data_IF_429107350507
#
_entry.id   IF_429107350507
#
_cell.length_a   1.000
_cell.length_b   1.000
_cell.length_c   1.000
_cell.angle_alpha   90.00
_cell.angle_beta   90.00
_cell.angle_gamma   90.00
#
_symmetry.space_group_name_H-M   'P 1'
#
loop_
_entity.id
_entity.type
_entity.pdbx_description
1 polymer ?
#
# COMPACT_ATOMS: atom_id res chain seq x y z
N UNK A 1 -17.46 -10.41 6.19
CA UNK A 1 -17.08 -8.77 5.60
C UNK A 1 -16.68 -8.11 7.14
N UNK A 2 -15.89 -6.99 6.96
CA UNK A 2 -15.80 -6.30 7.79
C UNK A 2 -17.03 -5.84 8.24
N UNK A 3 -17.48 -5.35 9.49
CA UNK A 3 -18.92 -4.43 10.12
C UNK A 3 -18.03 -2.89 9.89
N UNK A 4 -16.41 -2.54 9.89
CA UNK A 4 -16.45 -0.79 9.65
C UNK A 4 -14.88 -0.82 9.03
N UNK A 5 -15.08 -0.20 8.42
CA UNK A 5 -13.94 -0.19 7.15
C UNK A 5 -13.32 1.42 7.64
N UNK A 6 -11.74 1.62 8.19
CA UNK A 6 -11.33 2.84 8.12
C UNK A 6 -10.30 2.80 7.22
N UNK A 7 -10.52 4.12 6.29
CA UNK A 7 -9.17 3.80 4.94
C UNK A 7 -9.00 5.17 4.96
N UNK A 8 -7.33 5.59 4.72
CA UNK A 8 -6.63 6.33 4.69
C UNK A 8 -7.16 6.91 2.87
N UNK A 9 -7.99 8.25 3.15
CA UNK A 9 -8.11 9.13 1.65
C UNK A 9 -6.52 9.52 0.77
N UNK A 10 -5.70 10.01 1.69
CA UNK A 10 -4.55 10.10 1.62
C UNK A 10 -3.40 9.23 0.39
N UNK A 11 -4.19 7.76 0.63
CA UNK A 11 -3.35 6.87 -0.34
C UNK A 11 -4.03 6.96 -1.57
N UNK A 12 -4.54 5.77 -1.65
CA UNK A 12 -5.30 5.71 -3.15
C UNK A 12 -6.20 6.61 -3.57
N UNK A 13 -7.16 7.11 -2.70
CA UNK A 13 -8.17 7.93 -3.32
C UNK A 13 -7.35 9.37 -3.53
N UNK A 14 -6.48 9.77 -3.13
CA UNK A 14 -6.16 10.77 -3.77
C UNK A 14 -4.99 10.42 -4.35
N UNK A 15 -4.03 9.70 -4.33
CA UNK A 15 -3.49 9.14 -5.48
C UNK A 15 -2.05 10.14 -5.50
N UNK A 16 -1.74 11.11 -5.06
CA UNK A 16 -0.73 11.70 -5.16
C UNK A 16 -0.04 12.36 -3.98
N UNK A 17 -1.01 12.23 -2.89
CA UNK A 17 0.27 12.61 -1.48
C UNK A 17 -0.03 14.12 -1.83
N UNK A 18 -1.18 14.75 -1.56
CA UNK A 18 -1.69 16.40 -1.95
C UNK A 18 -2.19 16.26 -0.76
N UNK A 19 -3.06 15.48 -0.33
CA UNK A 19 -4.09 15.57 0.76
C UNK A 19 -3.92 14.72 1.86
N UNK A 20 -4.50 15.38 3.19
CA UNK A 20 -4.36 14.54 4.40
C UNK A 20 -6.07 14.25 4.70
N UNK A 21 -6.40 13.06 4.89
CA UNK A 21 -7.77 12.74 5.36
C UNK A 21 -8.17 11.19 5.53
N UNK A 22 -9.08 11.05 6.12
CA UNK A 22 -10.02 9.31 6.30
C UNK A 22 -11.01 9.38 5.75
N UNK A 23 -11.62 8.05 5.92
CA UNK A 23 -12.99 7.71 5.44
C UNK A 23 -13.19 6.49 6.59
N UNK A 24 -14.53 6.43 6.97
CA UNK A 24 -15.17 5.73 8.07
C UNK A 24 -16.49 4.93 7.46
N UNK A 25 -16.14 3.89 7.01
CA UNK A 25 -17.48 3.02 6.53
C UNK A 25 -18.05 1.82 7.17
N UNK A 26 -19.15 1.94 7.36
CA UNK A 26 -19.92 0.95 7.99
C UNK A 26 -21.12 0.76 8.18
N UNK A 27 -22.33 0.23 8.61
CA UNK A 27 -23.81 0.46 8.25
C UNK A 27 -24.41 2.11 8.57
N UNK A 28 -25.57 2.07 8.23
CA UNK A 28 -26.20 3.42 8.31
C UNK A 28 -25.90 3.88 9.95
N UNK A 29 -26.80 3.24 10.90
CA UNK A 29 -26.74 2.81 12.31
C UNK A 29 -25.60 3.41 12.76
N UNK A 30 -24.62 3.01 12.24
CA UNK A 30 -23.25 2.93 13.48
C UNK A 30 -22.74 4.51 12.59
N UNK A 31 -22.88 4.70 11.67
CA UNK A 31 -22.35 6.25 11.19
C UNK A 31 -23.45 6.99 11.31
N UNK A 32 -24.49 6.75 11.99
CA UNK A 32 -25.58 7.99 12.61
C UNK A 32 -25.36 8.08 13.79
N UNK A 33 -25.72 6.88 14.51
CA UNK A 33 -26.11 7.12 16.31
C UNK A 33 -24.49 7.07 16.57
N UNK A 34 -23.87 6.76 16.38
CA UNK A 34 -22.31 6.16 16.93
C UNK A 34 -20.99 7.27 16.69
N UNK A 35 -21.10 7.32 15.88
CA UNK A 35 -19.82 8.15 14.89
C UNK A 35 -20.04 9.51 14.81
N UNK A 36 -21.13 9.89 14.39
CA UNK A 36 -21.56 11.16 13.86
C UNK A 36 -21.82 12.28 14.88
N UNK A 37 -22.33 11.57 15.96
CA UNK A 37 -21.88 12.32 17.04
C UNK A 37 -21.00 12.58 17.91
N UNK A 38 -20.10 11.62 17.69
CA UNK A 38 -18.51 11.67 18.38
C UNK A 38 -17.77 12.45 17.40
N UNK A 39 -18.00 12.77 16.39
CA UNK A 39 -17.58 13.46 15.23
C UNK A 39 -17.47 15.23 15.38
N UNK A 40 -19.02 15.63 15.43
CA UNK A 40 -19.13 17.10 15.63
C UNK A 40 -18.56 17.31 16.91
N UNK A 41 -18.69 16.36 18.43
CA UNK A 41 -18.03 17.11 19.39
C UNK A 41 -16.81 16.49 19.66
N UNK A 42 -15.93 15.68 19.24
CA UNK A 42 -14.76 16.19 19.13
C UNK A 42 -14.08 16.91 18.06
N UNK A 43 -14.95 17.18 16.62
CA UNK A 43 -14.27 18.55 15.75
C UNK A 43 -13.46 18.11 14.55
N UNK A 44 -12.89 16.73 14.28
CA UNK A 44 -11.79 16.49 13.28
C UNK A 44 -12.61 16.67 11.86
N UNK A 45 -12.64 17.58 11.25
CA UNK A 45 -13.31 17.67 10.26
C UNK A 45 -12.16 18.12 9.39
N UNK A 46 -12.37 16.86 7.91
CA UNK A 46 -11.53 17.80 6.57
C UNK A 46 -11.81 19.09 5.96
N UNK A 47 -10.69 19.63 5.78
CA UNK A 47 -10.88 20.81 5.35
C UNK A 47 -11.71 20.94 3.80
N UNK A 48 -12.59 21.78 3.62
CA UNK A 48 -12.80 21.86 2.29
C UNK A 48 -12.13 22.03 0.80
N UNK A 49 -10.87 22.52 0.79
CA UNK A 49 -9.77 22.51 0.12
C UNK A 49 -9.37 20.62 0.14
N UNK A 50 -9.05 19.91 0.63
CA UNK A 50 -8.81 18.49 0.85
C UNK A 50 -9.86 17.54 0.68
N UNK A 51 -11.07 18.15 1.03
CA UNK A 51 -12.55 17.57 0.28
C UNK A 51 -12.40 17.79 -1.21
N UNK A 52 -12.15 18.61 -1.42
CA UNK A 52 -12.43 19.06 -2.66
C UNK A 52 -11.66 18.57 -3.87
N UNK A 53 -10.06 18.14 -3.33
CA UNK A 53 -9.12 17.67 -3.81
C UNK A 53 -9.67 16.15 -4.01
N UNK A 54 -9.98 15.37 -2.65
CA UNK A 54 -10.26 13.92 -3.17
C UNK A 54 -11.83 13.41 -3.72
N UNK A 55 -12.37 14.56 -3.77
CA UNK A 55 -13.77 14.50 -4.71
C UNK A 55 -13.47 14.03 -5.93
N UNK A 56 -12.15 15.20 -6.44
CA UNK A 56 -11.53 15.13 -7.67
C UNK A 56 -11.17 14.24 -8.61
N UNK A 57 -9.92 13.60 -7.17
CA UNK A 57 -9.39 12.32 -7.63
C UNK A 57 -10.70 11.21 -7.72
N UNK A 58 -11.46 11.33 -7.52
CA UNK A 58 -12.19 9.74 -6.91
C UNK A 58 -12.81 9.77 -8.27
N UNK A 59 -13.22 11.05 -9.50
CA UNK A 59 -13.50 11.05 -10.67
C UNK A 59 -12.54 9.86 -11.80
N UNK A 60 -11.39 9.78 -11.16
CA UNK A 60 -10.41 8.72 -11.87
C UNK A 60 -9.93 7.45 -11.21
N UNK A 61 -10.71 7.31 -10.27
CA UNK A 61 -10.27 6.50 -9.24
C UNK A 61 -10.14 4.99 -10.00
N UNK A 62 -11.36 4.64 -10.43
CA UNK A 62 -11.39 3.21 -11.48
C UNK A 62 -9.99 2.90 -12.12
N UNK A 63 -9.81 3.27 -12.92
CA UNK A 63 -9.12 3.92 -14.24
C UNK A 63 -8.04 3.52 -13.28
N UNK A 64 -7.27 4.35 -12.51
CA UNK A 64 -6.05 4.53 -11.82
C UNK A 64 -6.02 2.58 -11.23
N UNK A 65 -6.79 2.44 -10.71
CA UNK A 65 -6.66 1.58 -10.05
C UNK A 65 -6.35 0.23 -10.60
N UNK A 66 -7.35 0.16 -11.65
CA UNK A 66 -7.18 -0.69 -12.49
C UNK A 66 -5.71 -1.28 -13.69
N UNK A 67 -5.27 0.13 -13.60
CA UNK A 67 -3.58 0.26 -14.21
C UNK A 67 -2.52 -0.31 -13.50
N UNK A 68 -2.77 0.18 -11.70
CA UNK A 68 -1.99 0.05 -10.39
C UNK A 68 -1.92 -1.13 -10.79
N UNK A 69 -3.39 -1.89 -10.44
CA UNK A 69 -3.49 -3.63 -10.38
C UNK A 69 -2.26 -4.91 -11.25
N UNK A 70 -3.18 -3.94 -12.71
CA UNK A 70 -2.14 -4.61 -13.75
C UNK A 70 -0.99 -4.71 -13.63
N UNK A 71 -0.21 -3.45 -13.77
CA UNK A 71 1.41 -3.20 -13.34
C UNK A 71 2.04 -4.27 -12.56
N UNK A 72 1.17 -3.90 -11.04
CA UNK A 72 1.70 -5.00 -9.79
C UNK A 72 1.45 -6.53 -10.11
N UNK A 73 0.78 -6.98 -10.36
CA UNK A 73 1.15 -8.12 -11.09
C UNK A 73 1.76 -8.79 -11.59
N UNK A 74 2.30 -8.00 -13.07
CA UNK A 74 3.18 -8.03 -14.13
C UNK A 74 4.65 -8.03 -13.35
N UNK A 75 4.45 -6.96 -12.27
CA UNK A 75 6.13 -6.54 -11.61
C UNK A 75 6.45 -7.72 -10.57
N UNK A 76 5.23 -8.57 -10.27
CA UNK A 76 5.00 -9.36 -8.87
C UNK A 76 6.17 -10.75 -9.54
N UNK A 77 5.03 -11.10 -11.08
CA UNK A 77 5.44 -11.83 -11.76
C UNK A 77 6.93 -11.92 -12.17
N UNK A 78 7.17 -10.81 -12.62
CA UNK A 78 9.18 -10.69 -13.28
C UNK A 78 9.90 -10.83 -11.82
N UNK A 79 9.61 -10.40 -10.82
CA UNK A 79 10.47 -10.37 -9.59
C UNK A 79 10.53 -11.71 -9.46
N UNK A 80 9.14 -12.84 -9.24
CA UNK A 80 8.87 -13.79 -8.43
C UNK A 80 10.06 -14.77 -9.41
N UNK A 81 10.46 -14.45 -10.74
CA UNK A 81 11.42 -15.43 -11.70
C UNK A 81 12.63 -15.05 -11.67
N UNK A 82 13.12 -13.98 -11.10
CA UNK A 82 14.39 -13.06 -11.40
C UNK A 82 15.44 -13.87 -10.18
N UNK A 83 16.71 -14.18 -10.07
CA UNK A 83 17.37 -15.06 -9.52
C UNK A 83 17.81 -14.31 -8.51
N UNK A 84 17.93 -13.06 -8.60
CA UNK A 84 18.21 -12.45 -7.50
C UNK A 84 17.55 -12.28 -6.44
N UNK A 85 16.10 -12.43 -6.76
CA UNK A 85 14.97 -12.40 -5.85
C UNK A 85 14.88 -13.43 -5.09
N UNK A 86 14.74 -13.47 -3.75
CA UNK A 86 14.63 -14.90 -3.01
C UNK A 86 13.16 -15.33 -2.96
N UNK A 87 12.17 -14.23 -2.12
CA UNK A 87 10.54 -14.85 -2.47
C UNK A 87 10.07 -13.53 -2.45
N UNK A 88 8.93 -12.93 -2.85
CA UNK A 88 7.74 -12.39 -3.69
C UNK A 88 6.91 -12.63 -2.56
N UNK A 89 6.34 -11.48 -2.04
CA UNK A 89 4.83 -11.55 -1.01
C UNK A 89 4.06 -10.97 -1.62
N UNK A 90 3.07 -11.35 -2.34
CA UNK A 90 1.94 -10.85 -3.56
C UNK A 90 0.78 -11.72 -3.47
N UNK A 91 -0.24 -11.24 -3.18
CA UNK A 91 -2.10 -12.30 -2.84
C UNK A 91 -2.24 -12.80 -4.87
N UNK A 92 -1.87 -11.76 -5.66
CA UNK A 92 -1.79 -12.25 -6.55
C UNK A 92 -0.99 -13.09 -7.63
N UNK A 93 -0.26 -13.79 -6.87
CA UNK A 93 1.00 -14.64 -7.27
C UNK A 93 0.13 -16.36 -6.73
N UNK A 94 0.36 -17.55 -7.89
CA UNK A 94 -0.24 -19.11 -7.76
C UNK A 94 0.32 -19.50 -6.26
N UNK A 95 2.10 -18.74 -5.83
CA UNK A 95 2.68 -19.55 -4.77
C UNK A 95 2.25 -18.57 -3.61
N UNK A 96 1.54 -17.79 -3.38
CA UNK A 96 1.22 -17.09 -2.13
C UNK A 96 0.27 -18.05 -1.33
N UNK A 97 0.60 -17.80 -0.24
CA UNK A 97 -0.15 -19.37 0.82
C UNK A 97 -1.75 -18.54 0.78
N UNK A 98 -2.44 -17.78 0.58
CA UNK A 98 -3.73 -16.60 0.41
C UNK A 98 -4.21 -16.39 -0.70
N UNK A 99 -3.48 -16.99 -1.88
CA UNK A 99 -3.99 -16.60 -3.52
C UNK A 99 -5.57 -16.99 -3.57
N UNK A 100 -5.92 -18.38 -3.17
CA UNK A 100 -7.24 -18.40 -3.42
C UNK A 100 -8.33 -17.98 -2.55
N UNK A 101 -7.75 -17.98 -1.12
CA UNK A 101 -8.91 -16.78 -0.58
C UNK A 101 -9.00 -15.63 -1.05
N UNK A 102 -7.70 -14.95 -1.30
CA UNK A 102 -7.91 -13.67 -2.10
C UNK A 102 -8.48 -13.53 -2.88
N UNK A 103 -8.23 -14.50 -4.38
CA UNK A 103 -9.54 -14.91 -5.31
C UNK A 103 -10.82 -14.72 -5.05
N UNK A 104 -10.99 -15.37 -3.95
CA UNK A 104 -12.61 -15.25 -3.72
C UNK A 104 -12.72 -14.31 -2.81
N UNK A 105 -11.97 -13.30 -2.35
CA UNK A 105 -12.51 -12.33 -1.54
C UNK A 105 -12.69 -10.71 -2.30
N UNK A 106 -11.27 -10.38 -2.84
CA UNK A 106 -11.10 -9.67 -3.51
C UNK A 106 -11.46 -9.62 -4.99
N UNK A 107 -11.80 -8.53 -5.81
CA UNK A 107 -11.51 -7.86 -7.69
C UNK A 107 -10.63 -7.83 -8.13
N UNK A 108 -9.48 -7.72 -7.18
CA UNK A 108 -8.16 -7.43 -7.47
C UNK A 108 -7.05 -7.26 -6.53
N UNK A 109 -5.44 -8.00 -6.32
CA UNK A 109 -4.72 -8.48 -5.24
C UNK A 109 -4.23 -6.98 -4.80
N UNK A 110 -4.40 -5.56 -5.00
CA UNK A 110 -3.66 -4.61 -4.29
C UNK A 110 -2.37 -4.60 -5.30
N UNK A 111 -1.76 -3.06 -4.69
CA UNK A 111 -0.36 -2.58 -5.71
C UNK A 111 0.20 -2.62 -5.16
N UNK A 112 0.71 -2.83 -3.59
CA UNK A 112 1.70 -3.15 -2.80
C UNK A 112 2.44 -5.04 -2.87
N UNK A 113 3.54 -4.81 -3.48
CA UNK A 113 4.39 -5.87 -3.34
C UNK A 113 5.57 -6.05 -2.97
N UNK A 114 5.47 -6.88 -1.91
CA UNK A 114 6.77 -6.93 -0.85
C UNK A 114 7.84 -8.43 -1.90
N UNK A 115 8.62 -8.14 -1.61
CA UNK A 115 9.81 -9.19 -1.62
C UNK A 115 11.07 -8.86 -1.40
N UNK A 116 11.91 -10.25 -0.79
CA UNK A 116 13.30 -10.34 -0.55
C UNK A 116 14.21 -9.88 -1.26
N UNK A 117 15.49 -9.37 -1.60
CA UNK A 117 16.63 -9.78 -2.72
C UNK A 117 17.38 -10.95 -1.42
N UNK A 118 18.61 -11.99 -2.44
CA UNK A 118 19.80 -12.29 -2.02
C UNK A 118 20.63 -10.96 -1.69
N UNK A 119 21.47 -10.91 -0.66
CA UNK A 119 22.16 -9.96 -0.50
C UNK A 119 22.38 -9.26 1.34
N UNK A 120 23.43 -8.44 1.08
CA UNK A 120 23.51 -7.49 2.52
C UNK A 120 22.56 -6.62 2.50
N UNK A 121 22.15 -6.05 3.65
CA UNK A 121 21.63 -4.37 3.95
C UNK A 121 22.55 -3.65 2.86
N UNK A 122 23.87 -3.39 2.84
CA UNK A 122 24.31 -2.20 1.89
C UNK A 122 23.94 -2.87 0.53
N UNK A 123 23.64 -4.18 -0.03
CA UNK A 123 23.43 -4.69 -1.79
C UNK A 123 21.79 -3.90 -1.63
N UNK A 124 21.13 -4.24 -0.43
CA UNK A 124 19.74 -3.60 -0.62
C UNK A 124 19.23 -2.39 -1.16
N UNK A 125 20.13 -1.03 0.00
CA UNK A 125 20.16 0.17 -0.25
C UNK A 125 20.99 0.67 -1.64
N UNK A 126 22.49 -0.31 -2.29
CA UNK A 126 22.90 -0.21 -3.59
C UNK A 126 21.69 -0.03 -4.44
N UNK A 127 20.84 -1.33 -4.77
CA UNK A 127 19.68 -1.75 -5.10
C UNK A 127 18.67 -0.53 -4.80
N UNK A 128 18.20 0.20 -4.35
CA UNK A 128 17.14 1.45 -4.31
C UNK A 128 17.68 2.17 -5.00
N UNK A 129 19.03 3.14 -4.67
CA UNK A 129 19.71 3.93 -4.84
C UNK A 129 19.88 4.04 -6.27
N UNK A 130 19.94 2.97 -7.11
CA UNK A 130 19.84 2.92 -8.78
C UNK A 130 18.70 3.01 -9.53
N UNK A 131 17.92 2.68 -8.60
CA UNK A 131 16.58 2.67 -9.33
C UNK A 131 16.16 4.21 -10.12
N UNK A 132 15.61 4.25 -11.36
CA UNK A 132 15.48 5.17 -11.78
C UNK A 132 14.12 6.13 -12.44
N UNK A 133 13.29 4.77 -11.98
CA UNK A 133 11.65 5.71 -12.09
C UNK A 133 11.32 5.15 -10.87
N UNK A 134 11.29 4.21 -10.02
CA UNK A 134 10.76 4.07 -8.83
C UNK A 134 11.40 5.19 -7.83
N UNK A 135 10.36 5.62 -7.01
CA UNK A 135 10.71 7.02 -5.53
C UNK A 135 11.03 6.54 -4.30
N UNK A 136 12.33 6.15 -3.62
CA UNK A 136 12.07 6.17 -1.84
C UNK A 136 11.34 7.00 -1.77
N UNK A 137 10.30 6.28 -1.03
CA UNK A 137 9.36 6.85 0.03
C UNK A 137 8.60 5.98 0.86
N UNK A 138 8.49 6.30 1.89
CA UNK A 138 7.61 5.25 2.70
C UNK A 138 5.96 5.47 2.75
N UNK A 139 5.63 6.68 1.84
CA UNK A 139 4.11 6.62 1.02
C UNK A 139 3.83 5.31 0.68
N UNK A 140 2.42 5.34 0.43
CA UNK A 140 1.98 4.20 -0.79
C UNK A 140 0.76 4.93 -1.34
N UNK A 141 0.22 4.43 -2.54
CA UNK A 141 -1.11 4.47 -3.40
C UNK A 141 -1.17 5.77 -3.88
N UNK A 142 0.02 5.83 -4.33
CA UNK A 142 0.79 7.13 -5.40
C UNK A 142 0.15 6.44 -6.60
N UNK A 143 0.04 7.56 -7.85
CA UNK A 143 0.23 6.92 -8.86
C UNK A 143 1.85 7.00 -9.49
N UNK A 144 2.36 7.21 -8.66
CA UNK A 144 4.11 6.99 -8.66
C UNK A 144 4.31 5.92 -7.80
N UNK A 145 5.45 4.83 -8.54
CA UNK A 145 5.85 3.91 -8.00
C UNK A 145 7.21 4.05 -6.65
N UNK A 146 6.49 3.61 -5.53
CA UNK A 146 7.42 3.87 -4.69
C UNK A 146 7.69 2.95 -3.43
N UNK A 147 9.24 3.03 -3.46
CA UNK A 147 9.82 2.06 -2.66
C UNK A 147 10.09 2.11 -1.47
N UNK A 148 9.82 1.25 -0.30
CA UNK A 148 10.83 1.31 0.56
C UNK A 148 11.34 0.18 1.60
N UNK A 149 12.34 0.79 2.73
CA UNK A 149 12.88 -0.64 2.99
C UNK A 149 12.26 -0.41 5.15
N UNK A 150 11.00 -1.70 4.70
CA UNK A 150 10.59 -1.39 5.94
C UNK A 150 11.49 -2.03 7.52
N UNK A 151 12.35 -2.66 7.52
CA UNK A 151 12.97 -2.02 8.58
C UNK A 151 13.96 -1.57 9.19
N UNK A 152 14.38 -0.13 7.96
CA UNK A 152 14.61 1.13 8.72
C UNK A 152 13.55 2.36 8.58
N UNK A 153 12.33 2.24 7.90
CA UNK A 153 11.39 3.42 8.49
C UNK A 153 9.90 3.30 8.74
N UNK A 154 8.97 2.05 8.31
CA UNK A 154 8.31 2.30 8.94
C UNK A 154 8.06 1.08 10.24
N UNK A 155 9.21 -0.13 10.55
CA UNK A 155 9.30 -0.70 11.27
C UNK A 155 10.55 -0.32 12.57
N UNK A 156 11.34 0.96 12.32
CA UNK A 156 12.66 0.87 12.66
C UNK A 156 12.58 1.44 14.22
N UNK A 157 11.09 1.20 15.21
CA UNK A 157 11.05 1.13 16.37
C UNK A 157 10.88 -0.08 16.81
N UNK A 158 10.77 -1.19 15.92
CA UNK A 158 10.78 -2.53 16.35
C UNK A 158 11.60 -3.30 16.75
N UNK A 159 12.15 -3.92 17.55
CA UNK A 159 13.19 -4.76 17.96
C UNK A 159 13.30 -6.02 16.65
N UNK A 160 14.98 -5.67 16.64
CA UNK A 160 15.01 -6.78 15.52
C UNK A 160 14.70 -8.23 15.27
N UNK A 161 14.62 -9.03 16.76
CA UNK A 161 14.16 -10.36 16.95
C UNK A 161 12.57 -10.19 16.54
N UNK A 162 11.95 -9.43 17.26
CA UNK A 162 10.64 -8.85 17.40
C UNK A 162 10.45 -8.75 15.36
N UNK A 163 10.51 -8.18 14.36
CA UNK A 163 10.41 -7.74 13.42
C UNK A 163 10.99 -8.92 12.25
N UNK A 164 11.71 -9.46 12.76
CA UNK A 164 11.88 -11.03 12.02
C UNK A 164 10.90 -12.05 12.38
N UNK A 165 10.71 -11.97 13.94
CA UNK A 165 9.50 -13.00 14.06
C UNK A 165 7.78 -12.77 12.92
N UNK A 166 7.73 -11.46 12.46
CA UNK A 166 7.07 -10.61 12.10
C UNK A 166 7.44 -10.78 10.00
N UNK A 167 7.94 -11.30 10.07
CA UNK A 167 8.60 -11.64 8.88
C UNK A 167 9.39 -10.25 7.88
N UNK A 168 9.60 -9.64 8.68
CA UNK A 168 10.46 -8.05 8.22
C UNK A 168 11.70 -8.42 8.24
N UNK A 169 12.43 -9.35 7.59
CA UNK A 169 13.91 -9.13 7.69
C UNK A 169 14.43 -7.85 7.06
N UNK A 170 15.79 -7.74 6.99
CA UNK A 170 17.22 -6.64 6.81
C UNK A 170 16.83 -6.91 5.41
N UNK A 171 16.58 -7.65 4.76
CA UNK A 171 15.93 -7.35 2.71
C UNK A 171 15.07 -7.38 2.19
N UNK A 172 13.97 -7.15 2.97
CA UNK A 172 12.48 -7.03 3.05
C UNK A 172 12.16 -5.32 1.98
N UNK A 173 11.65 -5.82 0.61
CA UNK A 173 11.23 -4.42 0.24
C UNK A 173 9.81 -4.72 0.32
N UNK A 174 9.67 -2.74 0.47
CA UNK A 174 7.91 -2.94 -0.01
C UNK A 174 8.17 -2.04 -1.41
N UNK A 175 7.81 -2.19 -2.43
CA UNK A 175 7.19 -1.40 -3.44
C UNK A 175 5.38 -1.86 -4.12
N UNK A 176 4.82 0.07 -3.63
CA UNK A 176 4.10 0.41 -4.07
C UNK A 176 4.03 0.68 -5.56
N UNK A 177 2.93 -0.02 -6.37
CA UNK A 177 3.65 -0.40 -7.86
C UNK A 177 2.95 1.13 -8.01
N UNK A 178 3.20 1.79 -9.10
CA UNK A 178 2.41 3.18 -9.93
C UNK A 178 1.74 2.85 -11.12
N UNK A 179 1.60 3.79 -11.88
CA UNK A 179 0.73 3.17 -13.17
C UNK A 179 2.02 3.86 -14.59
N UNK A 180 2.97 3.58 -14.39
CA UNK A 180 3.81 3.56 -14.94
C UNK A 180 4.15 2.26 -16.31
N UNK A 181 4.39 2.54 -17.73
CA UNK A 181 4.45 1.81 -18.45
C UNK A 181 5.48 1.10 -18.17
#
# INVERSE_FOLDING_TARGET
GADVVVYSTTKHMDGQGRTLGGAVLGSEEFIKETLLPFHRHTGPAMSPFNAWVILKSLETFPLRMERLLGNALSVAKLLESHPKVKRVIYPGLESHPQHELAKKQMSGFGNLVAFELHGSKQDIFKFMNNLKIVDISNNLGDVKSLITHPATTTHSNIEEEERIKLGISNSLLRLSVGMED
#
